data_IF_207286436178
#
_entry.id   IF_207286436178
#
_cell.length_a   1.000
_cell.length_b   1.000
_cell.length_c   1.000
_cell.angle_alpha   90.00
_cell.angle_beta   90.00
_cell.angle_gamma   90.00
#
_symmetry.space_group_name_H-M   'P 1'
#
loop_
_entity.id
_entity.type
_entity.pdbx_description
1 polymer ?
#
# COMPACT_ATOMS: atom_id res chain seq x y z
N UNK A 1 -9.41 12.73 18.02
CA UNK A 1 -10.85 13.81 17.09
C UNK A 1 -11.63 13.31 17.61
N UNK A 2 -13.03 13.60 18.68
CA UNK A 2 -14.08 13.31 18.80
C UNK A 2 -15.02 12.88 17.70
N UNK A 3 -14.35 13.61 16.55
CA UNK A 3 -15.61 13.95 15.12
C UNK A 3 -15.04 12.45 14.57
N UNK A 4 -14.22 11.74 14.50
CA UNK A 4 -13.93 10.19 13.92
C UNK A 4 -14.52 9.17 14.83
N UNK A 5 -14.49 9.10 16.20
CA UNK A 5 -15.22 7.77 16.58
C UNK A 5 -15.74 6.97 16.46
N UNK A 6 -16.57 7.44 15.26
CA UNK A 6 -17.73 6.72 14.80
C UNK A 6 -17.44 6.28 12.82
N UNK A 7 -16.69 6.97 11.98
CA UNK A 7 -16.20 6.70 11.11
C UNK A 7 -15.86 4.72 10.55
N UNK A 8 -16.82 4.33 10.61
CA UNK A 8 -16.50 3.21 9.60
C UNK A 8 -16.79 3.38 7.90
N UNK A 9 -15.44 2.93 7.63
CA UNK A 9 -15.21 2.89 6.39
C UNK A 9 -15.50 1.78 5.29
N UNK A 10 -16.55 0.99 5.78
CA UNK A 10 -17.56 -0.64 5.21
C UNK A 10 -19.07 0.70 4.52
N UNK A 11 -19.03 1.64 4.94
CA UNK A 11 -20.27 2.86 4.94
C UNK A 11 -20.10 3.30 3.67
N UNK A 12 -21.07 2.98 3.16
CA UNK A 12 -21.19 3.73 1.73
C UNK A 12 -20.80 5.47 1.88
N UNK A 13 -20.13 6.11 0.76
CA UNK A 13 -19.83 7.78 0.89
C UNK A 13 -21.09 9.02 1.72
N UNK A 14 -20.37 9.34 3.08
CA UNK A 14 -21.54 10.09 3.74
C UNK A 14 -22.41 11.00 2.36
N UNK A 15 -23.88 11.08 3.02
CA UNK A 15 -24.45 12.02 2.04
C UNK A 15 -23.73 13.51 2.50
N UNK A 16 -23.21 13.91 1.16
CA UNK A 16 -22.77 15.30 0.66
C UNK A 16 -23.55 16.47 1.39
N UNK A 17 -22.20 16.64 2.38
CA UNK A 17 -22.95 17.83 3.50
C UNK A 17 -22.87 18.57 2.37
N UNK A 18 -23.73 19.57 2.54
CA UNK A 18 -23.36 21.16 1.76
C UNK A 18 -23.28 22.20 3.14
N UNK A 19 -22.48 21.90 3.78
CA UNK A 19 -22.04 22.08 5.33
C UNK A 19 -21.71 23.91 5.17
N UNK A 20 -21.05 24.25 3.92
CA UNK A 20 -19.99 25.58 3.58
C UNK A 20 -21.75 26.30 2.56
N UNK A 21 -22.19 27.47 3.56
CA UNK A 21 -22.63 27.86 3.19
C UNK A 21 -22.02 29.38 2.09
N UNK A 22 -21.86 29.82 0.98
CA UNK A 22 -21.39 30.57 0.60
C UNK A 22 -21.95 31.94 0.96
N UNK A 23 -22.90 32.00 0.96
CA UNK A 23 -23.88 33.55 1.05
C UNK A 23 -23.71 34.24 2.01
N UNK A 24 -22.30 34.02 3.24
CA UNK A 24 -21.81 35.13 3.54
C UNK A 24 -20.50 35.72 3.04
N UNK A 25 -20.76 35.23 2.16
CA UNK A 25 -19.27 35.90 0.58
C UNK A 25 -19.87 36.11 -0.45
N UNK A 26 -21.04 36.18 -0.90
CA UNK A 26 -21.85 36.99 -1.41
C UNK A 26 -22.29 38.05 -1.11
N UNK A 27 -22.40 39.22 -2.19
CA UNK A 27 -22.64 40.72 -2.09
C UNK A 27 -23.93 41.09 -1.19
N UNK A 28 -23.39 42.55 -0.03
CA UNK A 28 -24.77 42.42 0.74
C UNK A 28 -25.65 43.50 -0.17
N UNK A 29 -27.17 43.35 -0.46
CA UNK A 29 -28.27 44.14 -0.75
C UNK A 29 -28.04 45.18 0.31
N UNK A 30 -28.88 46.46 -0.21
CA UNK A 30 -28.86 47.43 0.03
C UNK A 30 -30.49 47.83 0.90
N UNK A 31 -30.53 47.40 1.74
CA UNK A 31 -32.14 47.98 2.21
C UNK A 31 -33.03 48.47 1.32
N UNK A 32 -34.37 48.40 1.17
CA UNK A 32 -34.87 49.19 -0.35
C UNK A 32 -35.66 49.99 1.11
N UNK A 33 -36.09 51.50 0.51
CA UNK A 33 -36.99 52.61 1.74
C UNK A 33 -38.31 52.36 1.95
N UNK A 34 -38.94 50.95 2.19
CA UNK A 34 -40.33 50.26 2.36
C UNK A 34 -39.28 49.14 3.38
N UNK A 35 -38.25 49.08 3.86
CA UNK A 35 -37.72 47.75 4.75
C UNK A 35 -38.06 47.87 5.91
N UNK A 36 -38.49 46.84 6.58
CA UNK A 36 -38.91 46.93 8.01
C UNK A 36 -37.56 47.01 8.89
N UNK A 37 -38.00 47.47 10.62
CA UNK A 37 -36.57 47.85 10.99
C UNK A 37 -35.90 46.54 11.50
N UNK A 38 -36.62 45.32 11.65
CA UNK A 38 -35.83 44.15 11.46
C UNK A 38 -35.05 43.68 10.65
N UNK A 39 -35.08 44.60 9.59
CA UNK A 39 -34.42 43.94 7.75
C UNK A 39 -33.31 44.76 7.83
N UNK A 40 -33.85 46.63 8.40
CA UNK A 40 -32.73 47.04 8.55
C UNK A 40 -31.75 46.91 9.73
N UNK A 41 -32.13 46.32 10.95
CA UNK A 41 -30.85 45.53 11.80
C UNK A 41 -30.00 44.88 10.97
N UNK A 42 -30.60 43.72 10.83
CA UNK A 42 -30.11 42.54 10.23
C UNK A 42 -28.90 42.87 8.91
N UNK A 43 -29.30 43.89 8.30
CA UNK A 43 -28.39 44.42 7.03
C UNK A 43 -27.16 44.99 7.76
N UNK A 44 -27.51 46.16 8.56
CA UNK A 44 -26.18 46.87 9.43
C UNK A 44 -25.77 45.28 10.18
N UNK A 45 -26.06 44.72 10.88
CA UNK A 45 -25.01 43.69 11.17
C UNK A 45 -24.42 42.91 10.62
N UNK A 46 -24.97 42.21 9.43
CA UNK A 46 -24.16 41.96 8.07
C UNK A 46 -23.06 42.66 7.81
N UNK A 47 -23.47 43.84 7.50
CA UNK A 47 -22.69 44.97 6.66
C UNK A 47 -21.51 45.16 7.70
N UNK A 48 -21.75 44.82 9.22
CA UNK A 48 -20.75 45.27 10.21
C UNK A 48 -19.93 44.18 10.30
N UNK A 49 -20.49 43.02 10.46
CA UNK A 49 -19.61 41.13 10.58
C UNK A 49 -18.85 41.32 8.72
N UNK A 50 -19.04 41.69 7.92
CA UNK A 50 -18.34 41.79 6.36
C UNK A 50 -17.09 42.52 6.79
N UNK A 51 -17.86 43.70 7.14
CA UNK A 51 -16.73 44.71 7.58
C UNK A 51 -15.47 44.53 8.40
N UNK A 52 -15.67 43.73 8.92
CA UNK A 52 -14.61 43.22 10.26
C UNK A 52 -13.91 41.90 9.32
N UNK A 53 -14.47 41.07 8.22
CA UNK A 53 -14.08 39.99 8.08
C UNK A 53 -12.89 40.66 6.83
N UNK A 54 -13.50 41.39 6.04
CA UNK A 54 -12.38 42.52 5.12
C UNK A 54 -11.46 43.12 5.79
N UNK A 55 -11.71 43.40 6.77
CA UNK A 55 -10.25 43.99 7.56
C UNK A 55 -9.11 43.51 7.77
N UNK A 56 -9.63 42.40 8.60
CA UNK A 56 -8.95 41.07 8.73
C UNK A 56 -8.28 40.17 7.99
N UNK A 57 -9.31 40.20 6.45
CA UNK A 57 -8.55 40.24 5.53
C UNK A 57 -7.39 40.88 4.72
N UNK A 58 -7.56 42.20 4.27
CA UNK A 58 -6.18 42.86 4.47
C UNK A 58 -5.28 42.73 5.00
N UNK A 59 -5.14 42.70 6.36
CA UNK A 59 -4.35 42.70 7.74
C UNK A 59 -3.71 41.04 7.13
N UNK A 60 -4.38 40.08 6.92
CA UNK A 60 -3.93 39.10 6.96
C UNK A 60 -3.11 38.86 5.46
N UNK A 61 -3.34 39.69 4.55
CA UNK A 61 -2.96 39.48 2.71
C UNK A 61 -1.44 40.85 2.93
N UNK A 62 -1.72 41.63 3.80
CA UNK A 62 -0.43 42.55 4.01
C UNK A 62 1.07 41.82 4.86
N UNK A 63 0.25 40.88 5.75
CA UNK A 63 1.25 40.30 6.37
C UNK A 63 1.80 38.80 5.44
N UNK A 64 0.71 38.10 4.69
CA UNK A 64 2.08 37.85 3.94
C UNK A 64 2.32 38.45 2.96
N UNK A 65 2.23 39.58 2.20
CA UNK A 65 3.06 40.16 1.62
C UNK A 65 4.17 40.61 1.83
N UNK A 66 3.92 41.60 3.06
CA UNK A 66 5.18 42.49 3.99
C UNK A 66 6.10 41.64 4.33
N UNK A 67 7.44 41.71 3.61
CA UNK A 67 8.88 41.13 3.86
C UNK A 67 9.16 39.84 3.30
N UNK A 68 8.19 39.33 1.88
CA UNK A 68 7.96 38.03 1.52
C UNK A 68 7.73 36.50 2.47
N UNK A 69 7.42 37.03 3.60
CA UNK A 69 6.63 35.79 4.44
C UNK A 69 6.60 34.58 3.87
N UNK A 70 4.73 34.70 3.08
CA UNK A 70 3.91 33.95 2.46
C UNK A 70 5.21 33.16 1.50
N UNK A 71 5.70 33.80 0.57
CA UNK A 71 6.79 33.14 -0.40
C UNK A 71 8.17 31.80 0.14
N UNK A 72 8.48 32.36 1.68
CA UNK A 72 9.45 32.06 2.27
C UNK A 72 8.55 30.72 2.90
N UNK A 73 7.65 30.54 3.92
CA UNK A 73 7.14 29.87 4.32
C UNK A 73 6.04 28.97 3.39
N UNK A 74 6.20 29.22 2.07
CA UNK A 74 5.71 28.03 1.60
C UNK A 74 7.11 27.52 0.44
N UNK A 75 8.04 28.12 0.45
CA UNK A 75 9.02 27.53 -0.09
C UNK A 75 9.99 26.38 0.78
N UNK A 76 9.82 26.83 2.16
CA UNK A 76 10.28 25.89 3.16
C UNK A 76 9.44 24.54 3.32
N UNK A 77 8.29 24.77 3.34
CA UNK A 77 7.36 23.63 2.95
C UNK A 77 7.66 22.86 1.93
N UNK A 78 7.59 23.29 0.62
CA UNK A 78 8.04 22.70 -0.33
C UNK A 78 9.45 21.88 0.20
N UNK A 79 10.41 22.59 0.46
CA UNK A 79 11.45 21.83 0.85
C UNK A 79 11.37 20.54 2.03
N UNK A 80 10.68 21.07 2.94
CA UNK A 80 10.23 19.95 3.91
C UNK A 80 9.62 18.61 2.92
N UNK A 81 8.69 18.76 2.03
CA UNK A 81 7.79 17.85 1.14
C UNK A 81 8.85 17.02 0.71
N UNK A 82 9.44 17.76 -0.80
CA UNK A 82 10.82 17.26 -1.51
C UNK A 82 12.09 16.30 -0.45
N UNK A 83 12.37 16.82 0.88
CA UNK A 83 12.76 15.94 1.63
C UNK A 83 12.10 14.46 2.01
N UNK A 84 10.83 14.75 2.52
CA UNK A 84 10.08 13.70 3.07
C UNK A 84 10.76 12.37 1.88
N UNK A 85 10.21 13.15 0.49
CA UNK A 85 10.05 12.45 -0.33
C UNK A 85 11.32 11.59 -1.02
N UNK A 86 12.04 12.59 -0.71
CA UNK A 86 13.59 11.80 -0.90
C UNK A 86 13.75 10.43 0.37
N UNK A 87 13.39 10.44 1.29
CA UNK A 87 13.57 9.95 2.37
C UNK A 87 13.21 8.79 2.08
N UNK A 88 11.53 8.86 1.68
CA UNK A 88 11.07 7.67 1.53
C UNK A 88 11.41 6.44 -0.08
N UNK A 89 12.20 7.82 -0.92
CA UNK A 89 12.63 7.14 -2.10
C UNK A 89 13.62 5.77 -1.69
N UNK A 90 14.61 6.69 -0.43
CA UNK A 90 15.46 6.00 -0.14
C UNK A 90 15.24 4.49 0.60
N UNK A 91 14.35 4.76 1.49
CA UNK A 91 13.80 3.74 1.87
C UNK A 91 13.50 2.56 1.21
N UNK A 92 12.51 3.14 0.54
CA UNK A 92 11.95 2.04 -0.64
C UNK A 92 13.30 1.49 -1.54
N UNK A 93 14.71 2.16 -2.10
CA UNK A 93 15.41 1.20 -2.72
C UNK A 93 15.87 0.90 -1.64
N UNK A 94 16.60 0.91 -0.56
CA UNK A 94 16.44 0.10 0.91
C UNK A 94 16.76 -0.73 0.61
N UNK A 95 14.89 -1.21 0.95
CA UNK A 95 14.25 -2.02 1.02
C UNK A 95 14.23 -3.03 0.29
N UNK A 96 14.08 -2.57 -1.40
CA UNK A 96 14.64 -3.30 -2.78
C UNK A 96 15.49 -4.14 -2.79
N UNK A 97 16.69 -3.75 -2.51
CA UNK A 97 17.88 -4.12 -2.36
C UNK A 97 18.22 -5.69 -0.93
N UNK A 98 17.44 -5.24 0.24
CA UNK A 98 17.44 -6.30 0.93
C UNK A 98 16.45 -7.39 0.51
N UNK A 99 15.23 -7.29 -0.07
CA UNK A 99 14.81 -8.06 -0.72
C UNK A 99 15.76 -8.57 -2.07
N UNK A 100 16.50 -8.25 -2.63
CA UNK A 100 16.91 -9.01 -4.01
C UNK A 100 17.98 -9.90 -3.34
N UNK A 101 18.52 -9.24 -2.43
CA UNK A 101 19.11 -10.50 -1.40
C UNK A 101 19.01 -11.19 -0.77
N UNK A 102 17.87 -11.13 -0.27
CA UNK A 102 16.84 -12.13 0.61
C UNK A 102 16.51 -13.24 -0.42
N UNK A 103 16.38 -12.97 -1.69
CA UNK A 103 16.19 -13.68 -2.97
C UNK A 103 16.71 -14.17 -3.35
N UNK A 104 17.87 -14.07 -3.41
CA UNK A 104 19.60 -14.43 -4.30
C UNK A 104 19.49 -15.43 -3.23
N UNK A 105 19.96 -14.88 -1.97
CA UNK A 105 20.37 -16.37 -0.91
C UNK A 105 19.20 -17.28 -1.31
N UNK A 106 18.07 -17.41 -1.20
CA UNK A 106 17.19 -18.02 -0.86
C UNK A 106 17.32 -18.91 -2.16
N UNK A 107 17.08 -18.38 -3.78
CA UNK A 107 17.74 -19.11 -4.96
C UNK A 107 18.67 -20.54 -4.77
N UNK A 108 20.08 -19.55 -4.23
CA UNK A 108 21.55 -20.51 -4.27
C UNK A 108 21.24 -21.50 -3.17
N UNK A 109 20.43 -21.33 -1.81
CA UNK A 109 20.15 -22.20 -1.03
C UNK A 109 19.04 -23.78 -1.83
N UNK A 110 18.15 -23.28 -2.62
CA UNK A 110 17.23 -24.29 -3.38
C UNK A 110 17.62 -24.95 -4.31
N UNK A 111 18.90 -24.32 -5.26
CA UNK A 111 19.55 -24.88 -6.86
C UNK A 111 20.72 -25.94 -5.63
N UNK A 112 21.24 -25.75 -4.03
CA UNK A 112 22.23 -26.74 -3.67
C UNK A 112 21.45 -27.67 -3.01
N UNK A 113 20.40 -27.68 -2.72
CA UNK A 113 19.20 -29.03 -2.60
C UNK A 113 18.54 -29.35 -3.65
N UNK A 114 18.26 -28.61 -4.79
CA UNK A 114 18.02 -29.23 -5.30
C UNK A 114 18.95 -30.08 -6.74
N UNK A 115 20.28 -30.28 -6.66
CA UNK A 115 21.07 -30.75 -6.93
C UNK A 115 21.14 -32.40 -6.32
N UNK A 116 21.55 -32.02 -4.59
CA UNK A 116 21.59 -33.25 -4.08
C UNK A 116 20.43 -33.81 -4.01
N UNK A 117 19.06 -33.29 -4.35
CA UNK A 117 18.02 -34.41 -4.41
C UNK A 117 17.59 -35.21 -5.91
N UNK A 118 18.04 -34.49 -6.77
CA UNK A 118 18.45 -34.94 -8.28
C UNK A 118 19.59 -35.92 -8.47
N UNK A 119 20.28 -36.18 -7.32
CA UNK A 119 21.32 -37.24 -6.93
C UNK A 119 20.72 -38.23 -6.52
N UNK A 120 19.87 -37.92 -5.48
CA UNK A 120 19.08 -38.70 -4.44
C UNK A 120 17.90 -39.76 -5.29
N UNK A 121 18.00 -38.91 -5.74
CA UNK A 121 16.17 -39.63 -6.92
C UNK A 121 16.88 -40.64 -7.80
N UNK A 122 17.88 -40.24 -8.99
CA UNK A 122 18.54 -40.76 -9.44
C UNK A 122 19.18 -42.21 -9.23
N UNK A 123 19.89 -42.41 -8.16
CA UNK A 123 20.89 -43.06 -7.42
C UNK A 123 19.21 -44.17 -6.42
N UNK A 124 18.28 -43.60 -6.25
CA UNK A 124 17.22 -44.11 -5.57
C UNK A 124 16.46 -45.23 -6.78
N UNK A 125 16.02 -44.07 -7.70
CA UNK A 125 15.75 -45.00 -9.46
C UNK A 125 16.86 -46.25 -9.52
N UNK A 126 17.82 -46.17 -9.75
CA UNK A 126 18.88 -47.04 -9.81
C UNK A 126 19.48 -48.53 -9.17
N UNK A 127 18.84 -48.18 -7.78
CA UNK A 127 18.72 -49.24 -6.44
C UNK A 127 18.02 -49.98 -6.80
N UNK A 128 16.66 -49.26 -6.93
CA UNK A 128 15.34 -49.95 -7.14
C UNK A 128 15.28 -50.97 -8.03
N UNK A 129 15.61 -50.70 -9.46
CA UNK A 129 15.95 -51.31 -10.91
C UNK A 129 16.88 -52.59 -10.73
N UNK A 130 18.24 -52.22 -9.76
CA UNK A 130 18.81 -53.50 -9.42
C UNK A 130 18.04 -54.34 -8.93
N UNK A 131 17.36 -54.21 -7.88
CA UNK A 131 16.93 -55.11 -6.89
C UNK A 131 15.55 -55.85 -7.76
N UNK A 132 14.74 -54.96 -8.47
CA UNK A 132 13.92 -56.03 -9.32
C UNK A 132 15.04 -56.77 -10.69
N UNK A 133 15.81 -56.55 -11.12
CA UNK A 133 16.71 -56.87 -11.88
C UNK A 133 17.38 -58.55 -10.99
N UNK A 134 17.71 -58.21 -10.24
CA UNK A 134 18.36 -59.29 -9.48
C UNK A 134 17.44 -60.49 -8.76
N UNK A 135 15.83 -59.74 -8.62
CA UNK A 135 15.30 -60.66 -8.02
C UNK A 135 14.14 -61.28 -9.11
N UNK A 136 14.52 -60.83 -10.19
CA UNK A 136 13.97 -61.51 -11.80
C UNK A 136 14.49 -62.73 -11.61
N UNK A 137 16.05 -62.47 -12.00
CA UNK A 137 17.19 -62.78 -12.49
C UNK A 137 17.29 -64.45 -10.97
N UNK A 138 16.76 -63.99 -9.59
CA UNK A 138 17.16 -64.80 -9.07
C UNK A 138 15.89 -66.14 -8.84
N UNK A 139 14.53 -65.66 -9.15
CA UNK A 139 13.57 -66.38 -9.25
C UNK A 139 13.83 -66.92 -10.68
N UNK A 140 13.92 -66.56 -12.21
CA UNK A 140 14.39 -67.54 -13.15
C UNK A 140 15.79 -68.58 -12.65
N UNK A 141 16.62 -68.38 -11.85
CA UNK A 141 17.58 -69.59 -11.30
C UNK A 141 16.69 -70.41 -10.90
N UNK A 142 15.61 -70.12 -9.81
CA UNK A 142 15.03 -70.67 -8.53
C UNK A 142 14.18 -71.87 -10.13
N UNK A 143 13.76 -71.43 -10.87
CA UNK A 143 12.35 -71.99 -11.80
C UNK A 143 13.33 -73.56 -12.66
N UNK A 144 14.40 -72.95 -13.16
CA UNK A 144 15.34 -73.63 -13.81
C UNK A 144 16.08 -74.92 -13.14
N UNK A 145 16.33 -74.57 -11.90
CA UNK A 145 16.57 -75.59 -10.63
C UNK A 145 15.68 -76.30 -10.33
N UNK A 146 14.42 -75.96 -10.23
CA UNK A 146 12.91 -76.63 -9.98
C UNK A 146 12.62 -77.77 -11.60
N UNK A 147 13.11 -76.67 -12.26
CA UNK A 147 12.64 -77.93 -13.69
C UNK A 147 13.93 -79.11 -13.86
N UNK A 148 15.03 -78.75 -14.06
CA UNK A 148 16.06 -79.44 -13.33
C UNK A 148 16.19 -80.71 -12.64
N UNK A 149 15.97 -80.56 -11.26
CA UNK A 149 15.33 -81.56 -10.44
C UNK A 149 14.37 -82.36 -10.26
N UNK A 150 13.15 -81.62 -11.24
CA UNK A 150 11.83 -82.46 -12.13
C UNK A 150 11.94 -83.48 -12.89
N UNK A 151 13.44 -83.03 -13.72
CA UNK A 151 13.26 -83.67 -14.72
C UNK A 151 14.29 -85.14 -14.58
N UNK A 152 14.95 -85.23 -13.31
CA UNK A 152 15.74 -86.13 -13.02
C UNK A 152 14.60 -87.83 -12.50
N UNK A 153 13.53 -87.26 -12.84
CA UNK A 153 12.73 -88.17 -12.38
C UNK A 153 11.70 -88.76 -13.40
N UNK A 154 12.28 -89.27 -14.60
CA UNK A 154 11.59 -90.12 -15.45
C UNK A 154 12.28 -91.96 -15.25
#
# INVERSE_FOLDING_TARGET
>A
CPALDGFDESTGPPQKLNAIKMERYEELDAPSAGSSVEDLEAAVRSAGITSTYLRLRVRGLENLEKGSKGKEDWLAGNALTSRVLEDTEKELADTKEEIERVVSERRTRQEAVGGEMGVLEETWRKGVGRVVETGVAAEGVRREGLAVLGGGSA
#
